data_IF_739231105007
#
_entry.id   IF_739231105007
#
_cell.length_a   1.000
_cell.length_b   1.000
_cell.length_c   1.000
_cell.angle_alpha   90.00
_cell.angle_beta   90.00
_cell.angle_gamma   90.00
#
_symmetry.space_group_name_H-M   'P 1'
#
loop_
_entity.id
_entity.type
_entity.pdbx_description
1 polymer ?
#
# COMPACT_ATOMS: atom_id res chain seq x y z
N UNK A 1 -8.98 2.84 -11.03
CA UNK A 1 -8.37 3.65 -11.58
C UNK A 1 -8.77 4.74 -12.80
N UNK A 2 -10.05 4.59 -13.27
CA UNK A 2 -10.48 5.45 -14.12
C UNK A 2 -10.95 6.53 -13.24
N UNK A 3 -11.26 6.64 -11.69
CA UNK A 3 -11.46 7.92 -11.42
C UNK A 3 -10.30 9.11 -11.12
N UNK A 4 -10.23 10.48 -11.65
CA UNK A 4 -9.22 10.88 -11.59
C UNK A 4 -9.72 11.63 -10.07
N UNK A 5 -7.96 11.96 -9.79
CA UNK A 5 -7.56 11.76 -8.57
C UNK A 5 -7.81 11.12 -7.70
N UNK A 6 -7.78 9.79 -7.48
CA UNK A 6 -7.86 8.72 -6.69
C UNK A 6 -6.63 8.24 -7.11
N UNK A 7 -6.62 7.77 -5.67
CA UNK A 7 -4.98 6.57 -5.27
C UNK A 7 -5.37 5.54 -4.82
N UNK A 8 -4.66 4.76 -5.67
CA UNK A 8 -4.85 3.06 -5.49
C UNK A 8 -3.89 2.47 -4.92
N UNK A 9 -3.97 1.81 -3.64
CA UNK A 9 -2.77 0.76 -3.10
C UNK A 9 -2.70 -0.56 -3.08
N UNK A 10 -1.86 -1.27 -3.65
CA UNK A 10 -2.02 -2.98 -3.54
C UNK A 10 -1.36 -2.99 -2.97
N UNK A 11 -1.12 -3.75 -1.32
CA UNK A 11 -0.22 -4.21 -0.60
C UNK A 11 0.31 -6.05 -0.96
N UNK A 12 0.90 -6.54 -0.85
CA UNK A 12 1.79 -7.45 -0.75
C UNK A 12 2.00 -8.73 0.33
N UNK A 13 1.64 -7.35 1.82
CA UNK A 13 2.12 -8.46 2.75
C UNK A 13 1.28 -7.02 3.79
N UNK A 14 1.38 -7.76 5.30
CA UNK A 14 0.80 -7.17 6.35
C UNK A 14 1.42 -5.54 7.11
N UNK A 15 2.70 -5.47 6.51
CA UNK A 15 3.82 -4.27 6.84
C UNK A 15 3.36 -2.99 5.31
N UNK A 16 3.33 -3.76 4.33
CA UNK A 16 2.99 -2.56 3.28
C UNK A 16 1.52 -2.34 3.57
N UNK A 17 0.67 -3.18 3.91
CA UNK A 17 -1.06 -2.74 4.44
C UNK A 17 -1.32 -2.07 5.46
N UNK A 18 -0.46 -1.90 6.59
CA UNK A 18 -0.40 -1.01 7.70
C UNK A 18 0.18 0.14 6.92
N UNK A 19 1.03 0.60 6.07
CA UNK A 19 1.54 1.58 5.64
C UNK A 19 0.68 2.61 4.31
N UNK A 20 0.17 1.36 3.88
CA UNK A 20 -1.39 1.85 2.89
C UNK A 20 -2.10 2.57 3.64
N UNK A 21 -2.75 2.03 4.81
CA UNK A 21 -3.47 2.35 5.40
C UNK A 21 -2.88 4.10 6.33
N UNK A 22 -1.75 4.24 6.67
CA UNK A 22 -1.20 5.60 6.78
C UNK A 22 -1.31 6.30 5.71
N UNK A 23 -0.43 5.99 4.73
CA UNK A 23 -0.39 6.85 3.60
C UNK A 23 -1.82 7.20 2.87
N UNK A 24 -2.55 6.29 2.92
CA UNK A 24 -4.30 6.81 2.67
C UNK A 24 -4.94 8.06 3.45
N UNK A 25 -4.44 8.00 4.75
CA UNK A 25 -5.05 9.03 5.87
C UNK A 25 -4.69 10.29 5.69
N UNK A 26 -3.26 10.23 5.11
CA UNK A 26 -2.55 11.56 4.74
C UNK A 26 -2.83 11.89 3.66
N UNK A 27 -3.17 11.02 2.53
CA UNK A 27 -3.66 11.31 0.80
C UNK A 27 -4.42 12.32 0.18
N UNK A 28 -5.07 13.77 0.14
CA UNK A 28 -6.09 13.92 -0.59
C UNK A 28 -6.71 13.12 -1.85
N UNK A 29 -7.66 13.07 -1.55
CA UNK A 29 -8.80 13.13 -2.60
C UNK A 29 -9.06 11.29 -2.12
N UNK A 30 -10.13 10.21 -3.21
CA UNK A 30 -10.25 9.00 -2.82
C UNK A 30 -9.66 8.28 -2.69
N UNK A 31 -9.11 7.42 -1.51
CA UNK A 31 -8.09 6.00 -1.66
C UNK A 31 -8.81 4.67 -1.96
N UNK A 32 -8.16 3.81 -2.56
CA UNK A 32 -8.81 2.60 -2.51
C UNK A 32 -7.52 1.21 -2.25
N UNK A 33 -7.74 1.14 -1.16
CA UNK A 33 -6.98 -0.65 -0.33
C UNK A 33 -7.48 -1.74 -1.09
N UNK A 34 -6.70 -1.89 -2.23
CA UNK A 34 -7.10 -3.80 -2.33
C UNK A 34 -6.17 -5.07 -1.47
N UNK A 35 -7.28 -5.20 -0.23
CA UNK A 35 -6.51 -6.05 0.00
C UNK A 35 -7.03 -7.53 -0.64
N UNK A 36 -5.89 -8.47 0.42
CA UNK A 36 -5.87 -10.07 -0.31
C UNK A 36 -6.69 -11.05 0.95
N UNK A 37 -7.10 -12.01 0.65
CA UNK A 37 -7.68 -12.78 1.60
C UNK A 37 -7.06 -13.79 2.20
N UNK A 38 -5.47 -14.68 0.91
CA UNK A 38 -4.61 -15.70 1.43
C UNK A 38 -3.73 -14.79 2.73
N UNK A 39 -3.41 -15.71 3.42
CA UNK A 39 -2.25 -15.33 4.17
C UNK A 39 -0.43 -14.89 3.60
N UNK A 40 -0.48 -14.04 3.30
CA UNK A 40 0.57 -13.74 2.41
C UNK A 40 1.91 -13.44 2.96
N UNK A 41 3.30 -13.99 3.53
CA UNK A 41 4.44 -14.01 4.10
C UNK A 41 4.76 -12.77 4.30
N UNK A 42 5.34 -12.24 5.31
CA UNK A 42 5.25 -10.59 5.32
C UNK A 42 7.10 -10.75 5.12
N UNK A 43 7.42 -9.54 4.07
CA UNK A 43 9.05 -9.15 3.33
C UNK A 43 9.30 -8.48 3.33
N UNK A 44 8.58 -7.35 4.20
CA UNK A 44 9.37 -6.32 4.26
C UNK A 44 9.76 -5.69 6.29
N UNK A 45 10.78 -5.41 6.53
CA UNK A 45 10.76 -4.92 7.81
C UNK A 45 9.98 -4.06 8.41
N UNK A 46 9.45 -3.61 9.77
CA UNK A 46 8.75 -3.12 10.38
C UNK A 46 9.04 -1.41 9.55
N UNK A 47 10.31 -1.25 9.37
CA UNK A 47 10.65 0.38 9.08
C UNK A 47 10.88 0.35 7.80
N UNK A 48 10.35 -0.52 6.70
CA UNK A 48 10.97 -0.40 5.51
C UNK A 48 9.98 1.07 5.28
N UNK A 49 10.91 1.54 4.34
CA UNK A 49 9.81 2.97 4.09
C UNK A 49 9.28 2.73 2.85
N UNK A 50 7.96 3.29 2.81
CA UNK A 50 6.93 2.88 1.95
C UNK A 50 6.69 4.22 1.52
N UNK A 51 6.45 4.34 0.32
CA UNK A 51 5.71 6.19 -0.13
C UNK A 51 4.83 5.85 -1.40
N UNK A 52 3.76 6.58 -1.30
CA UNK A 52 2.83 6.85 -2.83
C UNK A 52 3.56 7.32 -4.21
N UNK A 53 3.14 6.17 -4.75
CA UNK A 53 3.86 6.32 -6.54
C UNK A 53 5.41 5.69 -6.51
N UNK A 54 5.71 5.26 -5.32
CA UNK A 54 7.22 4.79 -5.25
C UNK A 54 7.18 2.65 -5.42
N UNK A 55 7.51 2.11 -6.27
CA UNK A 55 8.06 1.13 -6.30
C UNK A 55 8.89 0.28 -5.78
N UNK A 56 8.64 -1.17 -4.90
CA UNK A 56 10.00 -2.03 -4.18
C UNK A 56 9.74 -2.99 -5.12
N UNK A 57 11.96 -3.19 -5.41
CA UNK A 57 12.06 -4.51 -5.94
C UNK A 57 12.28 -5.45 -5.04
N UNK A 58 11.76 -6.61 -4.74
CA UNK A 58 11.87 -7.76 -3.93
C UNK A 58 12.84 -8.44 -4.49
N UNK A 59 14.12 -9.18 -4.26
CA UNK A 59 14.16 -10.57 -4.74
C UNK A 59 14.10 -11.44 -4.32
#
# INVERSE_FOLDING_TARGET
RTNPGSTVFSPSNAVSAERACELAAYTHGSCFIRTSRPNSHVIYANAEPIAVGKAKIVK
#
